data_IF_287593177876
#
_entry.id   IF_287593177876
#
_cell.length_a   1.000
_cell.length_b   1.000
_cell.length_c   1.000
_cell.angle_alpha   90.00
_cell.angle_beta   90.00
_cell.angle_gamma   90.00
#
_symmetry.space_group_name_H-M   'P 1'
#
loop_
_entity.id
_entity.type
_entity.pdbx_description
1 polymer ?
#
# COMPACT_ATOMS: atom_id res chain seq x y z
N UNK A 1 -15.96 -17.49 7.11
CA UNK A 1 -14.42 -16.75 7.37
C UNK A 1 -14.42 -15.88 5.72
N UNK A 2 -14.04 -14.84 6.07
CA UNK A 2 -13.82 -13.63 5.00
C UNK A 2 -12.00 -13.89 4.46
N UNK A 3 -12.04 -14.09 3.55
CA UNK A 3 -10.67 -14.28 3.13
C UNK A 3 -10.17 -13.37 1.71
N UNK A 4 -10.20 -12.22 1.95
CA UNK A 4 -9.92 -10.99 1.24
C UNK A 4 -8.82 -11.38 0.30
N UNK A 5 -9.03 -11.47 -1.42
CA UNK A 5 -7.63 -11.55 -1.74
C UNK A 5 -7.99 -10.20 -2.95
N UNK A 6 -7.20 -9.21 -2.61
CA UNK A 6 -6.84 -8.12 -3.33
C UNK A 6 -6.66 -9.08 -4.74
N UNK A 7 -7.14 -7.45 -5.87
CA UNK A 7 -6.54 -8.30 -7.42
C UNK A 7 -5.60 -6.73 -7.97
N UNK A 8 -4.63 -7.16 -8.54
CA UNK A 8 -3.88 -6.68 -9.38
C UNK A 8 -3.86 -5.41 -9.41
N UNK A 9 -3.35 -4.68 -9.31
CA UNK A 9 -3.86 -2.79 -9.11
C UNK A 9 -4.49 -2.16 -8.32
N UNK A 10 -5.23 -2.98 -7.28
CA UNK A 10 -6.09 -2.25 -6.38
C UNK A 10 -5.41 -1.98 -4.89
N UNK A 11 -5.83 -1.43 -4.71
CA UNK A 11 -4.95 -0.30 -3.38
C UNK A 11 -5.41 -0.75 -1.83
N UNK A 12 -4.30 -1.23 -1.23
CA UNK A 12 -4.96 -2.30 -0.19
C UNK A 12 -4.32 -1.25 1.17
N UNK A 13 -4.34 -1.47 1.87
CA UNK A 13 -3.91 -1.36 3.98
C UNK A 13 -2.96 -2.59 3.80
N UNK A 14 -1.92 -2.10 4.71
CA UNK A 14 -0.86 -3.46 5.00
C UNK A 14 -0.98 -3.22 6.49
N UNK A 15 -1.60 -4.01 7.23
CA UNK A 15 -1.90 -3.83 8.65
C UNK A 15 -0.38 -4.24 9.53
N UNK A 16 0.26 -4.92 8.88
CA UNK A 16 1.57 -4.94 9.51
C UNK A 16 2.48 -3.64 9.46
N UNK A 17 2.54 -3.47 8.47
CA UNK A 17 3.37 -2.07 7.72
C UNK A 17 2.66 -1.05 8.11
N UNK A 18 1.56 -0.87 8.16
CA UNK A 18 0.47 0.26 8.01
C UNK A 18 0.66 1.03 7.24
N UNK A 19 0.70 0.63 6.33
CA UNK A 19 1.16 1.26 4.99
C UNK A 19 0.00 1.26 3.72
N UNK A 20 -0.24 1.85 3.14
CA UNK A 20 -1.21 1.68 1.80
C UNK A 20 -0.25 1.58 0.78
N UNK A 21 -0.77 0.46 0.03
CA UNK A 21 -0.14 0.06 -1.31
C UNK A 21 -1.00 -0.62 -2.60
N UNK A 22 -0.21 -0.71 -3.70
CA UNK A 22 -0.65 -0.93 -4.79
C UNK A 22 -0.67 -2.38 -5.02
N UNK A 23 -1.65 -3.14 -5.09
CA UNK A 23 -0.97 -4.90 -5.14
C UNK A 23 -0.27 -4.84 -6.35
N UNK A 24 0.51 -5.44 -7.00
CA UNK A 24 1.37 -5.86 -7.67
C UNK A 24 1.11 -7.55 -8.72
N UNK A 25 1.22 -7.93 -7.57
CA UNK A 25 1.14 -9.88 -7.81
C UNK A 25 1.27 -10.35 -6.35
N UNK A 26 1.25 -11.64 -6.62
CA UNK A 26 1.08 -12.44 -5.83
C UNK A 26 2.31 -13.42 -5.90
N UNK A 27 3.42 -13.65 -5.04
CA UNK A 27 4.51 -14.47 -4.88
C UNK A 27 4.50 -15.34 -3.75
N UNK A 28 4.06 -16.84 -3.79
CA UNK A 28 3.92 -17.54 -3.11
C UNK A 28 2.80 -17.30 -1.74
N UNK A 29 3.38 -17.13 -0.87
CA UNK A 29 1.98 -16.62 0.37
C UNK A 29 2.13 -15.40 0.10
N UNK A 30 3.03 -14.70 -0.32
CA UNK A 30 2.94 -13.20 0.01
C UNK A 30 2.16 -12.02 -1.04
N UNK A 31 2.00 -11.37 -1.01
CA UNK A 31 1.24 -9.71 -1.66
C UNK A 31 2.66 -9.20 -2.52
N UNK A 32 2.72 -8.75 -3.06
CA UNK A 32 3.45 -7.56 -3.17
C UNK A 32 2.89 -6.41 -3.48
N UNK A 33 3.44 -5.86 -2.66
CA UNK A 33 3.26 -4.40 -2.77
C UNK A 33 3.71 -3.08 -2.91
N UNK A 34 3.41 -1.52 -3.80
CA UNK A 34 4.22 -0.55 -4.42
C UNK A 34 3.98 0.78 -3.15
N UNK A 35 4.31 0.91 -2.77
CA UNK A 35 3.94 2.17 -2.36
C UNK A 35 3.38 3.36 -3.49
N UNK A 36 2.19 4.09 -2.53
CA UNK A 36 1.83 5.23 -3.24
C UNK A 36 2.84 6.40 -3.37
N UNK A 37 2.50 6.81 -5.19
CA UNK A 37 3.63 7.57 -5.34
C UNK A 37 4.98 7.20 -5.56
N UNK A 38 5.40 5.56 -5.27
CA UNK A 38 6.54 4.98 -5.85
C UNK A 38 7.18 4.72 -5.21
N UNK A 39 8.48 4.37 -4.77
CA UNK A 39 9.24 3.82 -4.12
C UNK A 39 9.72 1.75 -3.84
N UNK A 40 10.17 1.64 -3.25
CA UNK A 40 10.65 0.40 -3.00
C UNK A 40 9.14 -0.92 -2.88
N UNK A 41 9.09 -1.64 -3.59
CA UNK A 41 7.76 -2.34 -3.48
C UNK A 41 8.49 -3.45 -2.23
N UNK A 42 7.25 -3.96 -1.46
CA UNK A 42 7.51 -5.07 -0.81
C UNK A 42 6.50 -6.46 -0.40
N UNK A 43 6.91 -7.04 0.03
CA UNK A 43 6.04 -8.44 0.77
C UNK A 43 5.25 -8.02 1.69
N UNK A 44 3.63 -8.19 1.69
CA UNK A 44 3.01 -8.46 2.70
C UNK A 44 2.97 -9.59 3.48
N UNK A 45 3.59 -9.45 4.95
CA UNK A 45 3.34 -10.54 5.59
C UNK A 45 2.62 -10.43 6.73
N UNK A 46 1.22 -9.16 6.81
CA UNK A 46 0.11 -9.67 7.57
C UNK A 46 -0.97 -9.38 6.71
N UNK A 47 -2.14 -9.43 7.37
CA UNK A 47 -3.38 -9.15 7.01
C UNK A 47 -3.53 -7.74 5.85
N UNK A 48 -4.33 -8.11 4.67
CA UNK A 48 -4.53 -6.53 3.79
C UNK A 48 -6.04 -6.43 3.97
N UNK A 49 -6.27 -5.16 3.87
CA UNK A 49 -7.94 -4.77 3.67
C UNK A 49 -8.19 -4.11 2.66
N UNK A 50 -9.23 -3.99 1.67
CA UNK A 50 -9.37 -2.71 1.06
C UNK A 50 -8.65 -1.34 1.37
N UNK A 51 -8.30 -0.69 0.81
CA UNK A 51 -7.89 0.93 1.39
C UNK A 51 -8.95 1.59 1.64
N UNK A 52 -9.15 2.54 2.29
CA UNK A 52 -10.44 3.15 2.46
C UNK A 52 -10.35 4.64 2.36
N UNK A 53 -11.32 5.14 1.86
CA UNK A 53 -10.79 7.23 1.12
C UNK A 53 -9.84 7.61 2.35
N UNK A 54 -10.25 7.25 3.59
CA UNK A 54 -9.36 8.08 4.52
C UNK A 54 -7.61 7.32 4.26
N UNK A 55 -7.19 6.07 3.98
CA UNK A 55 -6.13 5.65 4.17
C UNK A 55 -5.55 6.20 3.25
N UNK A 56 -6.17 6.40 2.02
CA UNK A 56 -5.55 6.90 0.09
C UNK A 56 -5.01 8.68 0.46
N UNK A 57 -6.38 9.02 1.45
CA UNK A 57 -6.47 10.69 1.48
C UNK A 57 -5.00 10.91 2.57
N UNK A 58 -4.67 9.85 3.49
CA UNK A 58 -3.00 10.37 4.36
C UNK A 58 -2.13 9.87 3.68
N UNK A 59 -2.26 8.61 2.62
CA UNK A 59 -1.36 8.50 2.09
C UNK A 59 -0.51 9.35 1.03
N UNK A 60 -1.65 10.46 -0.12
CA UNK A 60 -1.40 11.59 -0.17
C UNK A 60 -0.74 12.60 0.54
N UNK A 61 -1.66 13.09 1.55
CA UNK A 61 -1.18 13.76 2.21
C UNK A 61 0.46 13.50 2.53
N UNK A 62 0.87 12.57 2.81
CA UNK A 62 2.64 12.29 3.63
C UNK A 62 3.01 12.02 1.74
N UNK A 63 2.34 11.80 0.90
CA UNK A 63 3.24 12.19 -0.38
C UNK A 63 3.52 13.48 -0.65
N UNK A 64 2.75 14.30 -0.47
CA UNK A 64 2.62 16.22 -0.38
C UNK A 64 4.10 16.72 0.43
N UNK A 65 3.51 16.24 1.76
CA UNK A 65 4.61 16.75 2.89
C UNK A 65 6.12 16.50 2.40
N UNK A 66 6.02 15.14 1.82
CA UNK A 66 7.77 14.83 1.69
C UNK A 66 7.95 15.41 0.84
N UNK A 67 6.95 15.79 -0.49
CA UNK A 67 7.55 16.98 -1.73
C UNK A 67 7.55 18.45 -1.43
N UNK A 68 6.97 18.94 -0.22
CA UNK A 68 6.84 20.04 0.59
C UNK A 68 8.60 20.40 1.06
N UNK A 69 9.13 19.38 2.01
CA UNK A 69 10.23 19.35 2.40
C UNK A 69 11.46 19.36 1.39
N UNK A 70 11.16 19.33 -0.19
CA UNK A 70 12.14 18.85 -0.94
C UNK A 70 12.94 17.77 -0.86
N UNK A 71 11.96 16.56 -0.09
CA UNK A 71 12.67 15.18 -0.73
C UNK A 71 12.03 15.10 -1.88
N UNK A 72 13.28 13.70 -2.57
CA UNK A 72 13.07 13.59 -3.48
C UNK A 72 12.08 12.72 -3.57
N UNK A 73 11.08 12.47 -4.74
CA UNK A 73 10.48 11.09 -4.39
C UNK A 73 10.83 9.70 -4.84
#
# INVERSE_FOLDING_TARGET
MNRYEPETGELVWDEATRKVGRVMGHEGPYWQLRPVGGGREWDARGPLRPATAADRLSAGVALANARSRGEAP
#
